data_IF_948235146346
#
_entry.id   IF_948235146346
#
_cell.length_a   1.000
_cell.length_b   1.000
_cell.length_c   1.000
_cell.angle_alpha   90.00
_cell.angle_beta   90.00
_cell.angle_gamma   90.00
#
_symmetry.space_group_name_H-M   'P 1'
#
loop_
_entity.id
_entity.type
_entity.pdbx_description
1 polymer ?
#
# COMPACT_ATOMS: atom_id res chain seq x y z
N UNK A 1 -20.02 -24.96 12.93
CA UNK A 1 -19.56 -25.03 11.34
C UNK A 1 -20.47 -24.40 10.15
N UNK A 2 -19.90 -22.98 10.17
CA UNK A 2 -20.74 -22.01 9.65
C UNK A 2 -20.20 -22.35 7.64
N UNK A 3 -21.56 -22.41 7.17
CA UNK A 3 -20.84 -22.35 5.47
C UNK A 3 -20.46 -21.40 5.13
N UNK A 4 -19.30 -20.99 4.77
CA UNK A 4 -18.69 -19.94 3.93
C UNK A 4 -19.51 -20.42 2.45
N UNK A 5 -20.74 -19.29 2.00
CA UNK A 5 -21.86 -19.13 0.86
C UNK A 5 -20.36 -19.00 -0.66
N UNK A 6 -20.10 -19.91 -1.17
CA UNK A 6 -19.53 -19.13 -2.45
C UNK A 6 -20.20 -18.12 -3.05
N UNK A 7 -19.49 -17.03 -2.68
CA UNK A 7 -20.00 -15.77 -3.51
C UNK A 7 -19.39 -15.91 -5.21
N UNK A 8 -19.70 -17.07 -6.01
CA UNK A 8 -19.42 -16.52 -7.16
C UNK A 8 -19.94 -16.48 -7.89
N UNK A 9 -20.32 -15.24 -8.85
CA UNK A 9 -21.55 -14.69 -9.59
C UNK A 9 -22.46 -13.78 -9.27
N UNK A 10 -22.60 -12.84 -7.76
CA UNK A 10 -23.39 -11.55 -8.81
C UNK A 10 -21.65 -10.56 -8.62
N UNK A 11 -22.64 -9.39 -9.34
CA UNK A 11 -21.73 -8.63 -10.06
C UNK A 11 -20.71 -7.61 -8.52
N UNK A 12 -19.59 -8.30 -8.55
CA UNK A 12 -18.55 -7.64 -7.72
C UNK A 12 -18.70 -6.26 -7.73
N UNK A 13 -19.43 -4.79 -7.47
CA UNK A 13 -18.99 -4.23 -7.76
C UNK A 13 -17.71 -3.29 -7.32
N UNK A 14 -16.99 -3.53 -6.28
CA UNK A 14 -15.53 -2.99 -5.78
C UNK A 14 -14.48 -4.13 -6.81
N UNK A 15 -14.50 -5.38 -7.62
CA UNK A 15 -13.67 -5.81 -8.21
C UNK A 15 -12.48 -5.14 -9.07
N UNK A 16 -13.09 -3.87 -9.54
CA UNK A 16 -11.96 -2.82 -10.46
C UNK A 16 -10.89 -2.57 -8.96
N UNK A 17 -11.63 -2.11 -7.40
CA UNK A 17 -10.66 -1.37 -6.88
C UNK A 17 -10.53 -2.57 -5.74
N UNK A 18 -10.75 -3.55 -5.39
CA UNK A 18 -10.29 -4.19 -4.48
C UNK A 18 -9.10 -5.05 -4.40
N UNK A 19 -8.31 -5.59 -3.66
CA UNK A 19 -7.04 -5.84 -3.41
C UNK A 19 -7.79 -7.67 -4.01
N UNK A 20 -6.77 -8.89 -4.35
CA UNK A 20 -7.38 -10.21 -4.36
C UNK A 20 -7.74 -10.77 -3.15
N UNK A 21 -8.35 -11.83 -3.83
CA UNK A 21 -9.04 -12.97 -2.42
C UNK A 21 -8.53 -13.90 -2.94
N UNK A 22 -8.19 -14.92 -1.92
CA UNK A 22 -7.28 -16.09 -2.26
C UNK A 22 -7.40 -17.10 -3.52
N UNK A 23 -8.80 -16.94 -4.06
CA UNK A 23 -8.66 -17.91 -5.05
C UNK A 23 -7.84 -17.38 -6.30
N UNK A 24 -7.66 -15.34 -6.11
CA UNK A 24 -7.33 -15.17 -7.19
C UNK A 24 -5.70 -14.87 -7.35
N UNK A 25 -4.82 -15.43 -5.72
CA UNK A 25 -3.64 -15.19 -5.41
C UNK A 25 -2.93 -15.99 -6.74
N UNK A 26 -2.99 -17.48 -6.58
CA UNK A 26 -2.05 -17.89 -7.26
C UNK A 26 -2.16 -17.86 -8.83
N UNK A 27 -3.26 -17.55 -9.44
CA UNK A 27 -3.30 -17.26 -11.16
C UNK A 27 -2.27 -15.82 -10.69
N UNK A 28 -2.25 -14.79 -9.99
CA UNK A 28 -2.11 -13.30 -10.28
C UNK A 28 -0.33 -13.66 -10.13
N UNK A 29 0.16 -13.95 -8.85
CA UNK A 29 1.79 -14.38 -8.97
C UNK A 29 2.16 -15.41 -10.47
N UNK A 30 1.16 -16.45 -10.84
CA UNK A 30 1.64 -16.88 -12.24
C UNK A 30 1.74 -15.84 -13.39
N UNK A 31 0.72 -15.17 -13.02
CA UNK A 31 1.02 -13.18 -14.39
C UNK A 31 2.33 -12.51 -13.99
N UNK A 32 2.63 -12.56 -12.80
CA UNK A 32 3.77 -12.13 -12.35
C UNK A 32 5.15 -12.54 -12.77
N UNK A 33 5.43 -13.90 -12.56
CA UNK A 33 6.09 -14.86 -13.20
C UNK A 33 6.38 -14.49 -14.64
N UNK A 34 5.21 -15.17 -15.52
CA UNK A 34 5.54 -14.95 -16.86
C UNK A 34 5.33 -13.05 -17.31
N UNK A 35 5.44 -12.34 -16.22
CA UNK A 35 5.65 -10.74 -16.94
C UNK A 35 6.97 -10.49 -17.10
N UNK A 36 7.66 -9.88 -18.00
CA UNK A 36 8.98 -10.10 -18.94
C UNK A 36 9.62 -8.62 -18.47
N UNK A 37 8.71 -7.57 -18.05
CA UNK A 37 8.56 -6.43 -17.18
C UNK A 37 9.32 -6.61 -16.05
N UNK A 38 8.67 -7.42 -15.20
CA UNK A 38 8.60 -7.47 -14.02
C UNK A 38 9.95 -8.17 -13.43
N UNK A 39 9.98 -9.48 -14.49
CA UNK A 39 11.09 -10.33 -14.50
C UNK A 39 12.78 -9.12 -15.03
N UNK A 40 12.34 -8.26 -15.43
CA UNK A 40 13.57 -7.30 -15.84
C UNK A 40 13.95 -6.35 -14.89
N UNK A 41 13.06 -5.36 -14.06
CA UNK A 41 12.81 -5.07 -13.06
C UNK A 41 14.04 -5.95 -11.90
N UNK A 42 13.70 -7.17 -11.68
CA UNK A 42 14.17 -7.79 -10.49
C UNK A 42 15.94 -8.13 -11.12
N UNK A 43 15.96 -8.22 -12.24
CA UNK A 43 17.51 -8.73 -13.23
C UNK A 43 18.12 -7.49 -13.07
N UNK A 44 17.76 -6.13 -13.32
CA UNK A 44 18.26 -4.75 -13.41
C UNK A 44 18.59 -4.47 -11.60
N UNK A 45 17.96 -4.97 -10.70
CA UNK A 45 17.85 -4.50 -9.34
C UNK A 45 19.07 -5.36 -8.30
N UNK A 46 18.43 -6.90 -8.55
CA UNK A 46 19.75 -7.86 -8.23
C UNK A 46 20.94 -7.85 -8.93
N UNK A 47 21.15 -7.79 -10.21
CA UNK A 47 22.15 -8.29 -10.97
C UNK A 47 22.67 -7.02 -11.80
N UNK A 48 22.42 -5.92 -11.07
CA UNK A 48 23.02 -4.52 -11.73
C UNK A 48 24.54 -4.83 -12.17
N UNK A 49 25.39 -5.34 -11.38
CA UNK A 49 26.76 -5.79 -11.95
C UNK A 49 27.28 -6.45 -13.12
N UNK A 50 26.32 -7.19 -13.85
CA UNK A 50 26.06 -7.76 -14.60
C UNK A 50 25.87 -7.10 -16.05
N UNK A 51 26.50 -6.85 -16.73
CA UNK A 51 26.07 -6.76 -18.56
C UNK A 51 24.15 -7.05 -19.18
N UNK A 52 24.24 -6.16 -19.54
CA UNK A 52 22.39 -6.55 -20.37
C UNK A 52 22.39 -7.75 -20.84
N UNK A 53 23.32 -8.02 -21.82
CA UNK A 53 23.20 -9.01 -22.48
C UNK A 53 23.24 -10.45 -21.46
N UNK A 54 23.85 -10.26 -20.27
CA UNK A 54 23.96 -11.32 -19.44
C UNK A 54 22.92 -11.98 -18.64
N UNK A 55 22.37 -10.77 -18.10
CA UNK A 55 21.17 -10.55 -17.66
C UNK A 55 19.76 -11.38 -17.86
N UNK A 56 19.69 -11.21 -19.62
CA UNK A 56 18.94 -12.05 -19.92
C UNK A 56 19.11 -13.65 -20.07
N UNK A 57 19.86 -13.96 -19.84
CA UNK A 57 20.60 -15.91 -19.27
C UNK A 57 19.95 -15.74 -17.93
N UNK A 58 19.83 -15.38 -17.44
CA UNK A 58 19.85 -15.72 -16.08
C UNK A 58 18.32 -15.66 -16.27
N UNK A 59 17.51 -14.69 -16.77
CA UNK A 59 16.25 -15.07 -16.69
C UNK A 59 15.35 -16.30 -16.26
N UNK A 60 15.65 -17.14 -17.16
CA UNK A 60 14.82 -18.52 -17.06
C UNK A 60 15.10 -18.94 -15.28
N UNK A 61 16.43 -18.87 -14.87
CA UNK A 61 17.05 -19.01 -13.45
C UNK A 61 15.89 -18.51 -12.15
N UNK A 62 15.91 -17.09 -12.83
CA UNK A 62 14.53 -16.47 -12.08
C UNK A 62 12.94 -16.24 -11.67
N UNK A 63 12.75 -17.13 -13.02
CA UNK A 63 11.42 -17.59 -13.35
C UNK A 63 11.48 -18.78 -12.48
N UNK A 64 12.28 -19.68 -12.53
CA UNK A 64 12.59 -20.97 -12.14
C UNK A 64 12.20 -21.00 -10.07
N UNK A 65 13.05 -19.87 -9.80
CA UNK A 65 13.37 -19.38 -8.27
C UNK A 65 12.22 -19.16 -7.67
N UNK A 66 11.23 -17.92 -8.90
CA UNK A 66 10.16 -17.19 -8.17
C UNK A 66 9.13 -18.72 -8.07
N UNK A 67 8.94 -19.50 -8.62
CA UNK A 67 7.89 -20.38 -9.12
C UNK A 67 8.23 -21.53 -8.16
N UNK A 68 9.59 -21.66 -7.57
CA UNK A 68 9.49 -22.96 -6.42
C UNK A 68 9.30 -22.07 -5.33
N UNK A 69 9.15 -20.77 -5.22
CA UNK A 69 9.45 -20.11 -4.06
C UNK A 69 7.45 -19.59 -3.81
N UNK A 70 7.29 -18.70 -4.72
CA UNK A 70 5.95 -18.18 -4.37
C UNK A 70 4.96 -19.12 -5.60
N UNK A 71 5.30 -19.76 -6.38
CA UNK A 71 4.33 -20.56 -6.84
C UNK A 71 3.36 -21.86 -5.97
N UNK A 72 3.58 -21.72 -4.43
CA UNK A 72 2.67 -22.59 -3.56
C UNK A 72 2.00 -21.29 -2.53
N UNK A 73 2.41 -19.88 -3.00
CA UNK A 73 1.26 -19.04 -2.29
C UNK A 73 0.03 -19.18 -3.19
N UNK A 74 -1.25 -19.82 -1.92
CA UNK A 74 -2.34 -19.90 -2.93
C UNK A 74 -3.37 -18.82 -1.76
N UNK A 75 -3.10 -18.21 -0.95
CA UNK A 75 -3.87 -17.27 0.13
C UNK A 75 -3.20 -15.80 0.28
N UNK A 76 -4.11 -15.07 0.79
CA UNK A 76 -3.58 -13.81 1.06
C UNK A 76 -2.57 -13.98 2.19
N UNK A 77 -3.05 -14.72 3.26
CA UNK A 77 -2.03 -15.41 4.94
C UNK A 77 -0.75 -15.60 4.27
N UNK A 78 -0.97 -16.54 3.04
CA UNK A 78 0.45 -16.81 2.83
C UNK A 78 1.32 -15.58 2.15
N UNK A 79 0.82 -14.86 1.29
CA UNK A 79 1.61 -13.96 1.01
C UNK A 79 1.80 -13.03 1.69
N UNK A 80 1.40 -12.82 2.89
CA UNK A 80 1.43 -11.76 3.89
C UNK A 80 2.82 -12.52 4.81
N UNK A 81 2.87 -13.42 5.10
CA UNK A 81 3.78 -13.88 5.45
C UNK A 81 4.96 -13.99 4.61
N UNK A 82 5.26 -14.18 3.37
CA UNK A 82 6.09 -14.23 2.54
C UNK A 82 6.74 -12.69 2.73
N UNK A 83 5.62 -11.47 2.79
CA UNK A 83 5.85 -10.15 2.89
C UNK A 83 6.33 -10.07 3.79
N UNK A 84 6.53 -10.51 5.13
CA UNK A 84 6.86 -10.31 5.95
C UNK A 84 8.43 -10.49 6.49
N UNK A 85 8.72 -11.98 6.10
CA UNK A 85 10.31 -12.18 5.38
C UNK A 85 11.20 -11.35 5.21
N UNK A 86 10.44 -10.50 4.24
CA UNK A 86 11.54 -9.53 3.36
C UNK A 86 11.42 -8.16 4.10
N UNK A 87 10.43 -8.04 4.95
CA UNK A 87 10.37 -6.97 5.44
C UNK A 87 11.38 -6.49 7.12
N UNK A 88 11.23 -8.36 7.62
CA UNK A 88 12.08 -8.41 8.58
C UNK A 88 13.77 -7.97 8.71
N UNK A 89 13.97 -9.25 6.96
CA UNK A 89 15.53 -8.62 6.59
C UNK A 89 15.44 -7.22 6.26
N UNK A 90 14.57 -6.22 5.45
CA UNK A 90 15.02 -5.08 5.53
C UNK A 90 14.47 -3.76 6.45
N UNK A 91 14.26 -4.33 7.87
CA UNK A 91 14.31 -3.86 9.17
C UNK A 91 15.66 -4.20 9.36
N UNK A 92 15.84 -5.37 9.46
CA UNK A 92 17.16 -5.66 10.24
C UNK A 92 18.75 -5.35 9.83
N UNK A 93 18.55 -4.94 8.45
CA UNK A 93 19.76 -4.55 7.55
C UNK A 93 19.46 -2.63 7.70
N UNK A 94 18.93 -2.32 7.50
CA UNK A 94 18.35 -0.46 7.52
C UNK A 94 18.07 -0.26 8.62
N UNK A 95 17.41 -0.49 9.77
CA UNK A 95 17.16 0.30 10.77
C UNK A 95 18.25 -0.69 12.14
N UNK A 96 17.83 0.04 13.63
CA UNK A 96 18.61 0.04 14.50
C UNK A 96 17.15 -0.78 15.35
N UNK A 97 16.26 -0.38 14.52
CA UNK A 97 14.33 -0.82 15.14
C UNK A 97 13.12 -0.27 15.00
N UNK A 98 12.03 -0.89 15.27
CA UNK A 98 11.11 0.06 15.21
C UNK A 98 10.81 -0.30 16.48
N UNK A 99 10.18 0.59 17.29
CA UNK A 99 8.86 0.75 18.54
C UNK A 99 7.34 0.87 18.00
N UNK A 100 6.84 0.19 18.57
CA UNK A 100 5.10 0.42 18.79
C UNK A 100 4.64 1.29 19.51
N UNK A 101 3.77 1.97 19.84
CA UNK A 101 2.82 2.11 21.02
C UNK A 101 1.34 2.19 20.78
N UNK A 102 0.55 1.75 21.62
CA UNK A 102 -1.07 2.04 21.66
C UNK A 102 -1.42 0.35 21.09
N UNK A 103 -0.65 -0.43 20.44
CA UNK A 103 -1.50 -1.66 19.53
C UNK A 103 -2.41 -2.78 20.84
N UNK A 104 -1.56 -2.89 22.03
CA UNK A 104 -2.47 -3.52 23.28
C UNK A 104 -3.73 -2.68 23.21
N UNK A 105 -4.12 -1.81 22.85
CA UNK A 105 -5.30 -0.92 23.02
C UNK A 105 -6.65 -1.43 22.34
N UNK A 106 -6.01 -2.05 21.24
CA UNK A 106 -7.01 -2.53 20.24
C UNK A 106 -7.31 -3.97 20.51
N UNK A 107 -8.54 -4.08 20.15
CA UNK A 107 -9.73 -5.55 20.22
C UNK A 107 -9.22 -6.28 19.01
N UNK A 108 -9.06 -7.48 19.51
CA UNK A 108 -8.14 -8.14 17.93
C UNK A 108 -9.60 -8.78 16.96
N UNK A 109 -10.82 -8.81 17.55
CA UNK A 109 -11.98 -8.84 16.73
C UNK A 109 -12.75 -7.84 15.84
N UNK A 110 -12.14 -6.31 16.39
CA UNK A 110 -12.65 -5.53 15.78
C UNK A 110 -11.86 -4.75 14.59
N UNK A 111 -12.79 -4.25 13.26
CA UNK A 111 -12.17 -4.01 12.36
C UNK A 111 -11.72 -2.59 12.59
N UNK A 112 -10.55 -2.02 12.09
CA UNK A 112 -10.82 -0.36 12.70
C UNK A 112 -10.05 0.55 11.22
N UNK A 113 -10.26 1.67 11.08
CA UNK A 113 -10.13 2.61 10.05
C UNK A 113 -8.55 3.36 10.40
N UNK A 114 -7.44 3.00 10.00
CA UNK A 114 -6.11 3.57 10.65
C UNK A 114 -6.25 4.59 9.63
N UNK A 115 -5.77 5.69 10.17
CA UNK A 115 -5.72 7.51 9.39
C UNK A 115 -4.29 7.75 9.68
N UNK A 116 -3.55 7.75 9.17
CA UNK A 116 -2.09 8.39 9.71
C UNK A 116 -1.72 9.29 8.51
N UNK A 117 -0.50 10.05 9.39
CA UNK A 117 0.52 10.69 8.49
C UNK A 117 1.25 10.04 7.82
N UNK A 118 1.63 10.32 6.51
CA UNK A 118 2.46 9.89 5.48
C UNK A 118 3.94 10.56 4.70
N UNK A 119 4.74 9.95 5.42
CA UNK A 119 6.28 10.35 5.06
C UNK A 119 6.87 9.48 4.27
N UNK A 120 6.06 8.39 4.09
CA UNK A 120 6.72 7.47 2.98
C UNK A 120 6.01 6.34 1.92
N UNK A 121 6.03 6.19 1.41
CA UNK A 121 5.31 5.53 0.09
C UNK A 121 4.93 3.76 0.70
N UNK A 122 6.25 2.88 0.70
CA UNK A 122 5.60 1.51 1.44
C UNK A 122 5.73 1.46 2.79
N UNK A 123 6.80 2.27 3.21
CA UNK A 123 7.16 1.40 4.87
C UNK A 123 5.97 2.12 5.55
N UNK A 124 5.67 2.96 5.49
CA UNK A 124 4.53 3.64 6.26
C UNK A 124 3.51 2.47 6.34
N UNK A 125 2.73 2.06 5.32
CA UNK A 125 1.48 1.12 5.94
C UNK A 125 2.16 -0.16 5.63
N UNK A 126 3.61 -0.53 5.80
CA UNK A 126 3.67 -1.65 5.67
C UNK A 126 4.68 -1.72 7.43
N UNK A 127 5.16 -0.76 8.22
CA UNK A 127 5.28 -0.74 9.57
C UNK A 127 4.23 -0.86 10.58
N UNK A 128 2.92 -0.34 9.87
CA UNK A 128 1.91 -0.33 11.03
C UNK A 128 1.32 -2.00 10.74
N UNK A 129 1.21 -2.28 9.35
CA UNK A 129 0.79 -3.81 9.23
C UNK A 129 1.88 -4.77 9.66
N UNK A 130 3.11 -3.98 9.80
CA UNK A 130 4.36 -5.01 10.87
C UNK A 130 4.32 -5.41 12.22
N UNK A 131 3.17 -4.10 13.00
CA UNK A 131 3.29 -3.78 14.16
C UNK A 131 1.83 -5.13 14.61
N UNK A 132 0.86 -4.32 13.63
CA UNK A 132 -0.49 -5.41 13.45
C UNK A 132 -0.33 -7.05 13.95
N UNK A 133 0.62 -7.15 12.99
CA UNK A 133 0.86 -9.10 12.94
C UNK A 133 1.80 -8.94 13.79
N UNK A 134 3.00 -8.60 14.52
CA UNK A 134 3.74 -9.14 15.38
C UNK A 134 2.60 -9.06 16.78
N UNK A 135 1.57 -8.52 16.71
CA UNK A 135 0.70 -8.32 18.19
C UNK A 135 -0.87 -9.11 17.83
N UNK A 136 -0.78 -9.91 16.77
CA UNK A 136 -1.57 -11.06 16.43
C UNK A 136 -2.66 -10.31 16.07
N UNK A 137 -2.62 -9.19 15.47
CA UNK A 137 -3.76 -8.82 14.92
C UNK A 137 -3.62 -8.85 13.33
N UNK A 138 -5.10 -8.87 12.64
CA UNK A 138 -5.41 -9.07 11.46
C UNK A 138 -4.54 -7.98 10.41
N UNK A 139 -3.86 -8.29 9.37
CA UNK A 139 -3.34 -7.29 8.11
C UNK A 139 -3.90 -6.40 8.21
N UNK A 140 -3.97 -5.21 7.30
CA UNK A 140 -4.87 -4.34 6.78
C UNK A 140 -5.11 -4.20 5.58
N UNK A 141 -6.02 -3.95 4.73
CA UNK A 141 -5.85 -3.50 3.56
C UNK A 141 -5.56 -2.05 3.22
N UNK A 142 -4.79 -1.62 2.31
CA UNK A 142 -4.05 -0.40 1.70
C UNK A 142 -4.38 0.22 0.81
N UNK A 143 -5.05 1.67 0.78
CA UNK A 143 -5.50 2.58 0.20
C UNK A 143 -3.80 3.10 -1.16
N UNK A 144 -4.42 2.62 -1.72
CA UNK A 144 -3.14 3.18 -2.79
C UNK A 144 -3.51 4.45 -4.40
N UNK A 145 -2.89 5.41 -4.46
CA UNK A 145 -3.27 5.55 -5.79
C UNK A 145 -3.41 4.86 -6.95
N UNK A 146 -4.06 5.55 -8.20
CA UNK A 146 -3.46 4.48 -9.41
C UNK A 146 -2.69 5.30 -9.91
N UNK A 147 -1.86 6.33 -9.54
CA UNK A 147 -0.76 6.63 -9.88
C UNK A 147 0.49 5.53 -10.04
N UNK A 148 0.50 4.87 -9.58
CA UNK A 148 1.58 3.80 -8.92
C UNK A 148 1.27 2.46 -9.62
N UNK A 149 -0.14 2.68 -10.41
CA UNK A 149 -0.54 1.44 -11.21
C UNK A 149 0.44 1.41 -12.43
N UNK A 150 1.31 2.21 -13.37
CA UNK A 150 1.12 2.26 -14.80
C UNK A 150 1.45 1.03 -15.63
N UNK A 151 1.93 -0.02 -14.36
CA UNK A 151 2.35 -1.09 -14.90
C UNK A 151 1.47 -2.40 -14.81
N UNK A 152 1.02 -3.52 -15.38
CA UNK A 152 0.61 -4.33 -15.12
C UNK A 152 1.01 -5.31 -13.86
N UNK A 153 1.98 -5.59 -14.04
CA UNK A 153 3.03 -6.10 -13.21
C UNK A 153 2.68 -5.39 -11.38
N UNK A 154 2.99 -4.15 -11.41
CA UNK A 154 3.00 -3.03 -10.24
C UNK A 154 1.50 -3.27 -9.70
N UNK A 155 0.17 -3.28 -10.52
CA UNK A 155 -0.68 -3.61 -10.33
C UNK A 155 -1.16 -5.12 -9.51
N UNK A 156 -0.60 -5.78 -9.97
CA UNK A 156 -0.54 -7.53 -9.45
C UNK A 156 0.07 -7.28 -8.36
N UNK A 157 0.90 -7.10 -8.28
CA UNK A 157 2.18 -6.51 -6.80
C UNK A 157 1.04 -6.17 -5.64
N UNK A 158 0.45 -4.85 -6.08
CA UNK A 158 -0.02 -4.21 -4.92
C UNK A 158 -1.51 -5.05 -4.74
N UNK A 159 -2.05 -5.46 -5.43
CA UNK A 159 -3.62 -5.95 -5.63
C UNK A 159 -3.35 -7.34 -4.54
N UNK A 160 -2.06 -8.43 -4.65
CA UNK A 160 -2.21 -9.23 -3.93
C UNK A 160 -1.25 -9.14 -2.28
N UNK A 161 -0.92 -7.69 -2.02
CA UNK A 161 -0.11 -7.36 -0.93
C UNK A 161 -1.45 -6.33 -0.36
N UNK A 162 -2.85 -6.95 -0.66
CA UNK A 162 -3.95 -6.37 0.04
C UNK A 162 -3.99 -4.72 -0.36
N UNK A 163 -3.44 -4.23 -1.16
CA UNK A 163 -3.76 -3.14 -1.62
C UNK A 163 -5.48 -2.62 -2.32
N UNK A 164 -5.68 -1.80 -2.23
CA UNK A 164 -7.29 -1.17 -3.03
C UNK A 164 -6.64 0.19 -3.39
N UNK A 165 -7.27 0.09 -4.57
CA UNK A 165 -7.07 1.49 -5.71
C UNK A 165 -7.45 2.78 -5.25
N UNK A 166 -7.20 3.67 -5.19
CA UNK A 166 -7.80 5.18 -5.44
C UNK A 166 -7.91 5.46 -6.60
N UNK A 167 -8.70 5.76 -7.27
CA UNK A 167 -8.63 6.31 -8.51
C UNK A 167 -8.85 7.96 -8.30
N UNK A 168 -7.77 8.11 -8.56
CA UNK A 168 -6.45 9.79 -8.33
C UNK A 168 -6.85 10.47 -9.92
N UNK A 169 -6.96 9.59 -11.32
CA UNK A 169 -7.05 9.71 -12.77
C UNK A 169 -8.56 10.38 -13.00
N UNK A 170 -9.21 10.45 -12.19
CA UNK A 170 -10.59 10.73 -12.79
C UNK A 170 -10.74 12.27 -12.57
N UNK A 171 -10.84 12.80 -13.74
CA UNK A 171 -10.71 14.58 -14.02
C UNK A 171 -11.94 15.12 -13.84
N UNK A 172 -12.98 14.20 -14.49
CA UNK A 172 -14.63 14.79 -14.80
C UNK A 172 -15.28 14.90 -13.30
N UNK A 173 -15.87 15.78 -13.17
CA UNK A 173 -17.02 15.98 -12.16
C UNK A 173 -17.45 14.52 -11.82
N UNK A 174 -18.43 14.38 -12.55
CA UNK A 174 -19.21 13.07 -12.48
C UNK A 174 -18.25 11.82 -11.91
N UNK A 175 -16.89 11.78 -13.01
CA UNK A 175 -16.24 10.43 -12.40
C UNK A 175 -15.77 10.42 -11.36
N UNK A 176 -15.10 11.48 -11.05
CA UNK A 176 -14.47 11.93 -9.53
C UNK A 176 -15.68 11.54 -8.79
N UNK A 177 -16.51 12.28 -8.90
CA UNK A 177 -17.88 12.13 -7.33
C UNK A 177 -17.91 10.38 -7.33
N UNK A 178 -18.14 9.70 -8.57
CA UNK A 178 -18.32 8.55 -8.79
C UNK A 178 -17.47 7.39 -7.82
N UNK A 179 -16.13 7.48 -8.46
CA UNK A 179 -15.14 7.04 -7.91
C UNK A 179 -14.77 7.27 -6.21
N UNK A 180 -15.02 8.52 -5.35
CA UNK A 180 -15.08 9.02 -4.47
C UNK A 180 -15.85 7.93 -3.70
N UNK A 181 -17.05 8.28 -4.10
CA UNK A 181 -18.39 7.40 -3.80
C UNK A 181 -18.17 6.03 -3.59
N UNK A 182 -17.61 5.33 -4.71
CA UNK A 182 -17.19 4.38 -4.79
C UNK A 182 -16.39 3.72 -3.69
N UNK A 183 -15.32 4.59 -3.16
CA UNK A 183 -14.10 4.65 -2.50
C UNK A 183 -15.00 4.12 -0.64
N UNK A 184 -15.62 5.14 -0.66
CA UNK A 184 -15.87 5.47 0.58
C UNK A 184 -16.86 4.12 0.92
N UNK A 185 -18.10 3.62 -0.15
CA UNK A 185 -18.32 2.49 0.00
C UNK A 185 -17.34 1.55 -0.03
N UNK A 186 -16.66 1.51 -0.47
CA UNK A 186 -15.25 0.22 -0.36
C UNK A 186 -15.52 0.22 1.41
N UNK A 187 -14.67 1.28 1.87
CA UNK A 187 -13.78 0.96 2.81
C UNK A 187 -14.98 0.64 4.17
N UNK A 188 -16.00 1.12 4.20
CA UNK A 188 -17.21 0.93 4.70
C UNK A 188 -17.60 -0.67 4.67
N UNK A 189 -17.68 -1.31 3.78
CA UNK A 189 -17.43 -2.69 3.23
C UNK A 189 -16.53 -2.87 3.79
N UNK A 190 -15.33 -2.72 3.85
CA UNK A 190 -14.45 -3.48 4.38
C UNK A 190 -14.59 -3.61 5.75
N UNK A 191 -14.70 -2.98 6.66
CA UNK A 191 -14.80 -2.87 8.13
C UNK A 191 -15.62 -3.78 8.41
N UNK A 192 -17.18 -3.49 7.79
CA UNK A 192 -18.06 -4.56 7.68
C UNK A 192 -18.18 -5.62 7.72
N UNK A 193 -17.20 -6.19 7.07
CA UNK A 193 -16.55 -7.47 6.99
C UNK A 193 -15.07 -7.75 7.67
N UNK A 194 -14.91 -7.06 8.90
CA UNK A 194 -14.14 -7.20 9.64
C UNK A 194 -12.61 -7.49 9.20
N UNK A 195 -12.38 -6.41 7.86
CA UNK A 195 -11.36 -5.89 7.46
C UNK A 195 -10.88 -4.62 7.85
N UNK A 196 -10.18 -4.55 8.08
CA UNK A 196 -8.85 -3.25 8.54
C UNK A 196 -8.56 -2.34 7.61
N UNK A 197 -8.43 -0.86 7.67
CA UNK A 197 -8.37 -0.26 6.25
C UNK A 197 -7.12 0.50 6.93
N UNK A 198 -5.95 1.09 6.17
CA UNK A 198 -5.32 2.18 6.34
C UNK A 198 -5.36 3.06 4.95
N UNK A 199 -5.33 4.29 5.49
CA UNK A 199 -5.19 5.80 4.84
C UNK A 199 -4.71 6.15 5.32
N UNK A 200 -3.98 7.38 4.11
CA UNK A 200 -2.81 8.43 3.98
C UNK A 200 -3.85 9.77 5.00
N UNK A 201 -4.12 10.41 5.78
CA UNK A 201 -4.72 11.50 6.10
C UNK A 201 -4.52 12.92 5.12
N UNK A 202 -3.69 12.91 4.19
CA UNK A 202 -3.97 13.60 3.01
C UNK A 202 -3.50 12.84 1.97
N UNK A 203 -3.63 13.58 0.74
CA UNK A 203 -2.86 13.00 -0.76
C UNK A 203 -1.66 13.27 -0.67
N UNK A 204 -0.53 12.55 -1.06
CA UNK A 204 0.56 12.75 -1.46
C UNK A 204 1.62 12.69 0.11
N UNK A 205 2.52 12.25 0.18
CA UNK A 205 3.69 12.43 1.49
C UNK A 205 4.12 14.04 1.60
N UNK A 206 4.16 13.99 3.29
CA UNK A 206 4.61 14.99 3.72
C UNK A 206 5.96 15.48 3.49
N UNK A 207 6.30 16.53 3.10
CA UNK A 207 8.03 16.73 2.23
C UNK A 207 8.33 17.80 3.56
N UNK A 208 7.72 18.37 4.04
CA UNK A 208 7.96 19.19 5.26
C UNK A 208 7.51 18.94 6.35
N UNK A 209 7.86 19.34 8.09
CA UNK A 209 7.20 18.89 8.99
C UNK A 209 5.74 19.25 9.51
N UNK A 210 5.23 20.01 8.25
CA UNK A 210 3.53 20.27 8.56
C UNK A 210 2.89 18.96 7.86
N UNK A 211 2.42 18.22 9.22
CA UNK A 211 1.24 16.86 8.96
C UNK A 211 -0.30 17.30 9.15
N UNK A 212 -0.65 18.20 8.84
CA UNK A 212 -2.06 18.46 8.73
C UNK A 212 -2.71 17.49 7.82
N UNK A 213 -4.11 17.05 8.80
CA UNK A 213 -5.17 16.56 8.16
C UNK A 213 -5.91 17.31 7.16
N UNK A 214 -6.40 16.38 6.01
CA UNK A 214 -6.90 17.45 5.02
C UNK A 214 -8.24 16.95 4.68
N UNK A 215 -9.27 17.67 5.28
CA UNK A 215 -10.62 18.17 5.17
C UNK A 215 -11.22 17.53 3.76
N UNK A 216 -10.54 17.03 3.21
CA UNK A 216 -11.46 16.69 2.10
C UNK A 216 -11.42 14.90 2.01
N UNK A 217 -10.27 13.83 2.85
CA UNK A 217 -10.61 12.66 3.18
C UNK A 217 -11.76 12.90 4.25
N UNK A 218 -11.98 13.28 5.14
CA UNK A 218 -13.34 13.08 5.90
C UNK A 218 -14.20 13.49 5.45
N UNK A 219 -14.24 14.25 4.26
CA UNK A 219 -15.78 14.13 3.02
C UNK A 219 -15.70 13.28 2.59
N UNK A 220 -14.38 12.98 1.94
CA UNK A 220 -14.90 11.54 1.09
C UNK A 220 -15.23 11.01 2.13
N UNK A 221 -14.51 9.82 3.29
CA UNK A 221 -15.32 9.03 4.12
C UNK A 221 -16.46 8.95 4.55
N UNK A 222 -17.28 10.71 4.56
CA UNK A 222 -18.42 10.92 5.09
C UNK A 222 -19.43 10.26 3.76
N UNK A 223 -19.35 10.05 2.33
CA UNK A 223 -20.06 10.12 1.07
C UNK A 223 -21.02 8.66 1.79
N UNK A 224 -20.35 7.42 1.94
CA UNK A 224 -21.09 6.69 2.72
C UNK A 224 -22.05 7.08 3.69
N UNK A 225 -21.72 7.75 4.53
CA UNK A 225 -22.63 7.96 5.28
C UNK A 225 -24.12 8.81 5.39
N UNK A 226 -23.40 9.73 4.16
CA UNK A 226 -25.16 10.70 3.84
C UNK A 226 -25.60 9.75 2.51
N UNK A 227 -25.43 8.54 2.39
CA UNK A 227 -25.92 7.59 1.14
C UNK A 227 -26.52 6.55 2.10
N UNK A 228 -26.18 6.57 3.65
CA UNK A 228 -26.88 5.69 4.19
C UNK A 228 -27.95 6.38 4.96
N UNK A 229 -28.13 8.11 5.12
CA UNK A 229 -28.64 8.91 5.55
C UNK A 229 -28.40 8.96 7.39
N UNK A 230 -27.29 8.37 7.56
CA UNK A 230 -27.02 8.93 9.37
C UNK A 230 -26.31 9.96 9.76
N UNK A 231 -26.33 10.39 10.28
CA UNK A 231 -25.67 11.84 11.27
C UNK A 231 -24.64 11.80 11.43
N UNK A 232 -23.78 12.39 10.69
CA UNK A 232 -21.93 12.60 11.16
C UNK A 232 -21.24 11.69 12.47
N UNK A 233 -21.96 12.37 13.33
CA UNK A 233 -21.23 11.71 14.58
C UNK A 233 -21.08 10.07 14.60
N UNK A 234 -22.55 10.00 14.53
CA UNK A 234 -22.85 8.46 14.34
C UNK A 234 -22.12 7.60 13.20
N UNK A 235 -21.81 7.95 12.24
CA UNK A 235 -21.55 7.21 11.33
C UNK A 235 -20.09 7.40 11.76
N UNK A 236 -18.97 8.41 11.51
CA UNK A 236 -17.89 7.86 12.24
C UNK A 236 -17.40 7.31 12.96
N UNK A 237 -18.13 7.70 14.41
CA UNK A 237 -18.21 6.31 15.24
C UNK A 237 -17.77 4.73 14.81
N UNK A 238 -19.17 4.92 13.49
CA UNK A 238 -18.95 3.40 13.14
C UNK A 238 -17.82 3.30 12.52
N UNK A 239 -17.19 4.02 12.13
CA UNK A 239 -15.85 3.68 11.41
C UNK A 239 -14.60 3.41 12.56
N UNK A 240 -14.93 3.45 13.85
CA UNK A 240 -13.63 3.16 14.37
C UNK A 240 -12.45 3.30 14.37
N UNK A 241 -12.20 4.71 13.51
CA UNK A 241 -10.72 5.39 13.56
C UNK A 241 -9.85 5.62 14.53
N UNK A 242 -8.79 4.65 14.31
CA UNK A 242 -7.72 4.79 14.90
C UNK A 242 -6.52 5.57 13.96
N UNK A 243 -6.38 7.00 14.70
CA UNK A 243 -5.14 8.37 14.53
C UNK A 243 -3.98 7.41 14.58
N UNK A 244 -3.43 7.35 13.65
CA UNK A 244 -1.95 6.75 13.85
C UNK A 244 -0.89 7.94 14.13
N UNK A 245 0.34 8.20 14.19
CA UNK A 245 1.97 8.74 13.72
C UNK A 245 2.65 8.10 13.99
N UNK A 246 3.30 8.38 12.68
CA UNK A 246 4.71 7.59 12.05
C UNK A 246 5.65 8.79 12.09
N UNK A 247 6.69 8.56 12.50
CA UNK A 247 7.79 8.97 13.22
C UNK A 247 9.38 8.05 12.60
N UNK A 248 9.92 8.82 11.97
CA UNK A 248 11.50 7.99 11.22
C UNK A 248 12.62 9.32 12.11
N UNK A 249 13.97 8.82 12.03
CA UNK A 249 14.79 9.42 12.87
C UNK A 249 15.60 9.66 11.60
N UNK A 250 15.40 9.14 10.42
CA UNK A 250 16.37 9.50 9.22
C UNK A 250 14.97 9.43 8.09
N UNK A 251 14.97 10.18 7.50
CA UNK A 251 13.86 10.46 6.12
C UNK A 251 14.37 9.65 5.12
N UNK A 252 14.62 8.97 4.96
CA UNK A 252 15.08 7.99 3.42
C UNK A 252 15.07 8.80 2.40
N UNK A 253 14.35 9.60 2.03
CA UNK A 253 13.57 10.43 1.00
C UNK A 253 14.18 12.24 0.96
N UNK A 254 14.84 12.42 2.78
CA UNK A 254 14.84 13.53 2.96
C UNK A 254 15.40 14.66 1.63
N UNK A 255 16.34 14.64 0.97
CA UNK A 255 17.15 15.09 -0.15
C UNK A 255 16.28 15.16 -1.32
N UNK A 256 15.51 14.00 -1.61
CA UNK A 256 14.47 14.37 -2.83
C UNK A 256 13.40 15.04 -1.95
N UNK A 257 13.01 15.16 -1.10
CA UNK A 257 11.66 15.99 -0.43
C UNK A 257 12.59 17.54 -0.94
N UNK A 258 13.09 17.97 0.09
CA UNK A 258 14.60 19.11 0.26
C UNK A 258 14.34 19.60 -1.08
N UNK A 259 14.56 18.95 -2.51
CA UNK A 259 14.73 19.22 -3.78
C UNK A 259 13.79 19.67 -4.32
N UNK A 260 12.84 18.71 -4.08
CA UNK A 260 11.32 19.17 -4.17
C UNK A 260 10.76 20.73 -3.79
N UNK A 261 10.40 21.00 -2.83
CA UNK A 261 10.72 21.70 -2.02
C UNK A 261 10.88 23.45 -2.39
N UNK A 262 12.36 23.05 -2.61
CA UNK A 262 13.63 24.01 -3.04
C UNK A 262 13.24 24.98 -4.53
N UNK A 263 12.65 23.28 -5.27
CA UNK A 263 11.95 23.79 -6.86
C UNK A 263 11.01 24.82 -6.80
N UNK A 264 10.31 24.13 -6.10
CA UNK A 264 8.94 24.95 -5.47
C UNK A 264 9.17 26.33 -5.17
N UNK A 265 9.46 26.51 -4.28
CA UNK A 265 10.63 27.39 -3.87
C UNK A 265 10.88 28.70 -4.79
N UNK A 266 11.82 28.06 -5.91
CA UNK A 266 12.67 28.89 -6.53
C UNK A 266 11.95 29.12 -8.07
N UNK A 267 11.22 28.27 -8.48
CA UNK A 267 11.11 27.83 -10.20
C UNK A 267 9.05 28.24 -9.95
N UNK A 268 8.43 28.04 -8.89
CA UNK A 268 7.37 27.91 -9.08
C UNK A 268 6.90 26.65 -8.80
N UNK A 269 7.30 25.56 -9.36
CA UNK A 269 6.64 24.25 -9.96
C UNK A 269 8.03 23.27 -9.84
N UNK A 270 7.77 22.46 -9.59
CA UNK A 270 8.09 21.03 -9.75
C UNK A 270 7.40 20.27 -10.70
N UNK A 271 8.55 19.44 -11.69
CA UNK A 271 8.05 18.34 -12.46
C UNK A 271 8.54 17.35 -11.59
N UNK A 272 8.09 16.46 -11.63
CA UNK A 272 7.92 14.87 -10.98
C UNK A 272 8.15 14.07 -12.34
N UNK A 273 9.62 13.51 -12.25
CA UNK A 273 10.05 12.29 -13.06
C UNK A 273 9.22 11.48 -13.23
N UNK A 274 8.45 10.58 -13.79
CA UNK A 274 7.84 9.02 -14.57
C UNK A 274 8.16 8.02 -13.85
N UNK A 275 9.38 8.07 -13.25
CA UNK A 275 9.98 7.07 -12.28
C UNK A 275 10.15 7.17 -10.44
N UNK A 276 9.86 8.59 -10.36
CA UNK A 276 10.60 9.39 -9.05
C UNK A 276 9.46 8.61 -7.76
N UNK A 277 8.36 8.05 -7.81
CA UNK A 277 7.38 7.28 -7.34
C UNK A 277 8.29 6.02 -6.86
N UNK A 278 9.06 5.29 -7.75
CA UNK A 278 9.33 4.08 -7.93
C UNK A 278 10.91 4.04 -6.77
N UNK A 279 11.50 4.79 -7.57
CA UNK A 279 12.96 5.35 -6.74
C UNK A 279 12.83 5.63 -5.12
N UNK A 280 11.81 6.36 -4.75
CA UNK A 280 11.39 6.97 -3.72
C UNK A 280 11.02 5.52 -3.05
N UNK A 281 10.17 4.63 -3.78
CA UNK A 281 9.59 3.29 -2.82
C UNK A 281 11.08 1.98 -2.64
N UNK A 282 12.00 2.24 -4.06
CA UNK A 282 12.90 1.69 -3.63
C UNK A 282 13.91 1.88 -2.31
N UNK A 283 14.36 3.46 -2.24
CA UNK A 283 14.77 3.87 -1.80
C UNK A 283 14.02 3.55 -0.27
N UNK A 284 13.23 4.11 0.22
CA UNK A 284 12.86 4.07 1.26
C UNK A 284 12.55 2.76 2.20
N UNK A 285 12.37 1.48 1.14
CA UNK A 285 13.00 0.12 1.47
C UNK A 285 14.76 -0.23 2.36
N UNK A 286 15.25 0.41 1.03
CA UNK A 286 16.96 -0.12 0.87
C UNK A 286 17.76 0.71 1.32
N UNK A 287 17.79 2.27 2.09
CA UNK A 287 18.09 3.00 2.71
C UNK A 287 18.84 2.68 3.71
N UNK A 288 20.13 2.92 3.95
CA UNK A 288 20.72 2.47 5.81
C UNK A 288 21.29 3.69 6.34
N UNK A 289 21.29 3.72 7.17
CA UNK A 289 22.05 4.40 8.43
C UNK A 289 23.14 5.54 7.83
N UNK A 290 24.03 4.67 6.67
CA UNK A 290 25.53 5.12 6.33
C UNK A 290 24.93 5.84 5.51
N UNK A 291 24.16 6.42 4.98
CA UNK A 291 23.35 7.02 3.62
C UNK A 291 23.71 8.36 3.88
N UNK A 292 23.32 8.39 5.71
CA UNK A 292 22.85 9.93 6.14
C UNK A 292 24.49 10.57 7.07
N UNK A 293 25.33 10.08 6.68
CA UNK A 293 26.60 10.32 7.73
C UNK A 293 27.32 11.61 6.32
#
# INVERSE_FOLDING_TARGET
>A
MILKKDMSTENDIYQEIRPYNDAEIAPAIQRLIDDEEFISAILSHKFSHLPALLRGLVSPLVKMFLKNRWGKLDSVDAVQIEVEKYLDKALDTTSDGVTFEGLDKLDKNTSYLFISNHRDIAMDPALVNYGLHHSQHQTMRIAIGDNLLRKPCATELMKINKSFIVKRSAKAPREMMKALGLLSSYIKHSLETSNSIWIAQKEGRAKDGNDFTDPAIIKMIQLEGRKRKMAFSEYVKSLKIVPVAISYEYDPCDLAKANELYQKATQGEYQKSEFEDIESIVKGITATKAEFK
#
